data_IF_621408220366
#
_entry.id   IF_621408220366
#
_cell.length_a   1.000
_cell.length_b   1.000
_cell.length_c   1.000
_cell.angle_alpha   90.00
_cell.angle_beta   90.00
_cell.angle_gamma   90.00
#
_symmetry.space_group_name_H-M   'P 1'
#
loop_
_entity.id
_entity.type
_entity.pdbx_description
1 polymer ?
#
# COMPACT_ATOMS: atom_id res chain seq x y z
N UNK A 1 9.82 -23.25 -72.46
CA UNK A 1 9.38 -21.79 -72.14
C UNK A 1 9.85 -20.98 -71.05
N UNK A 2 11.60 -20.54 -70.72
CA UNK A 2 11.17 -18.99 -71.18
C UNK A 2 11.02 -18.01 -70.28
N UNK A 3 11.17 -17.18 -69.59
CA UNK A 3 12.41 -16.54 -69.26
C UNK A 3 12.79 -15.86 -68.12
N UNK A 4 13.83 -15.44 -66.68
CA UNK A 4 13.84 -14.84 -66.04
C UNK A 4 13.83 -13.14 -65.87
N UNK A 5 13.44 -13.06 -64.95
CA UNK A 5 14.90 -11.25 -64.04
C UNK A 5 14.09 -11.31 -62.72
N UNK A 6 15.60 -11.12 -61.66
CA UNK A 6 15.56 -10.10 -60.80
C UNK A 6 16.68 -8.99 -61.49
N UNK A 7 17.18 -8.29 -60.32
CA UNK A 7 17.08 -8.09 -58.89
C UNK A 7 17.08 -6.35 -58.84
N UNK A 8 17.43 -6.00 -56.97
CA UNK A 8 18.22 -4.98 -56.57
C UNK A 8 17.69 -4.65 -54.92
N UNK A 9 18.98 -4.50 -54.50
CA UNK A 9 18.68 -4.31 -53.16
C UNK A 9 19.59 -2.99 -53.16
N UNK A 10 19.22 -2.07 -51.92
CA UNK A 10 20.29 -1.46 -51.17
C UNK A 10 19.44 -1.19 -49.71
N UNK A 11 20.47 -1.05 -48.65
CA UNK A 11 20.90 -0.14 -47.61
C UNK A 11 19.63 -0.07 -45.99
N UNK A 12 19.99 -0.27 -45.15
CA UNK A 12 20.18 -0.26 -43.95
C UNK A 12 19.98 1.62 -43.66
N UNK A 13 19.02 2.16 -42.75
CA UNK A 13 19.64 2.77 -41.74
C UNK A 13 18.87 2.87 -40.39
N UNK A 14 19.23 2.30 -38.95
CA UNK A 14 18.69 2.94 -37.89
C UNK A 14 18.64 4.40 -37.59
N UNK A 15 17.74 5.54 -37.10
CA UNK A 15 17.87 6.12 -36.55
C UNK A 15 17.37 6.67 -35.04
N UNK A 16 18.14 7.04 -34.52
CA UNK A 16 17.32 7.58 -32.94
C UNK A 16 16.76 8.54 -32.16
N UNK A 17 16.58 7.85 -31.25
CA UNK A 17 15.89 9.01 -30.22
C UNK A 17 16.05 10.32 -30.71
N UNK A 18 14.80 11.42 -30.48
CA UNK A 18 15.44 12.77 -30.75
C UNK A 18 14.45 12.81 -29.74
N UNK A 19 15.30 12.93 -28.56
CA UNK A 19 15.00 14.42 -27.35
C UNK A 19 15.12 15.61 -27.53
N UNK A 20 13.93 16.57 -27.62
CA UNK A 20 14.00 17.39 -27.85
C UNK A 20 14.96 18.83 -27.37
N UNK A 21 15.40 19.17 -28.03
CA UNK A 21 16.63 20.40 -27.24
C UNK A 21 15.93 21.71 -27.31
N UNK A 22 14.80 21.82 -27.26
CA UNK A 22 14.26 22.68 -27.12
C UNK A 22 14.09 23.27 -25.74
N UNK A 23 13.70 22.70 -24.53
CA UNK A 23 13.70 22.81 -23.56
C UNK A 23 14.66 23.19 -22.63
N UNK A 24 15.89 23.05 -23.11
CA UNK A 24 17.23 23.41 -22.18
C UNK A 24 17.68 24.86 -22.59
N UNK A 25 16.75 25.37 -23.58
CA UNK A 25 17.56 26.56 -23.63
C UNK A 25 17.08 27.86 -23.04
N UNK A 26 15.50 27.32 -22.24
CA UNK A 26 14.86 28.85 -21.82
C UNK A 26 15.52 28.72 -20.30
N UNK A 27 16.01 27.71 -19.59
CA UNK A 27 16.38 27.62 -18.24
C UNK A 27 17.97 28.69 -18.60
N UNK A 28 18.48 28.62 -19.31
CA UNK A 28 19.93 29.63 -19.47
C UNK A 28 19.55 30.97 -19.85
N UNK A 29 18.41 31.82 -20.28
CA UNK A 29 18.29 33.05 -20.72
C UNK A 29 17.93 34.32 -19.04
N UNK A 30 17.52 33.17 -18.12
CA UNK A 30 16.91 34.01 -17.22
C UNK A 30 17.75 34.69 -15.96
N UNK A 31 18.98 33.39 -15.52
CA UNK A 31 20.02 34.00 -14.69
C UNK A 31 21.27 34.96 -15.35
N UNK A 32 21.53 35.45 -16.95
CA UNK A 32 22.43 36.39 -17.28
C UNK A 32 21.77 38.13 -17.75
N UNK A 33 20.62 38.27 -17.63
CA UNK A 33 20.34 39.80 -17.30
C UNK A 33 20.25 40.49 -15.96
N UNK A 34 20.15 40.03 -14.87
CA UNK A 34 20.15 41.15 -14.03
C UNK A 34 21.87 41.78 -13.25
N UNK A 35 22.84 41.58 -14.39
CA UNK A 35 24.33 41.93 -14.28
C UNK A 35 25.05 42.70 -15.07
N UNK A 36 23.87 43.40 -15.82
CA UNK A 36 24.39 45.31 -16.58
C UNK A 36 23.66 45.51 -16.89
N UNK A 37 23.06 46.90 -15.91
CA UNK A 37 22.78 48.18 -16.51
C UNK A 37 22.59 48.99 -14.97
N UNK A 38 23.18 49.91 -14.33
CA UNK A 38 23.63 50.52 -13.05
C UNK A 38 22.44 52.15 -14.14
N UNK A 39 21.35 51.86 -13.73
CA UNK A 39 20.95 53.35 -13.47
C UNK A 39 20.15 53.86 -12.76
N UNK A 40 20.62 54.79 -12.16
CA UNK A 40 20.17 55.53 -10.80
C UNK A 40 18.69 56.36 -10.97
N UNK A 41 17.76 56.08 -10.75
CA UNK A 41 16.42 57.01 -10.60
C UNK A 41 16.14 57.41 -9.40
N UNK A 42 15.52 58.24 -9.04
CA UNK A 42 15.51 58.85 -7.74
C UNK A 42 13.72 58.70 -7.49
N UNK A 43 14.02 58.23 -5.90
CA UNK A 43 12.72 58.51 -5.12
C UNK A 43 11.42 58.73 -5.87
N UNK A 44 10.52 57.99 -5.10
CA UNK A 44 9.41 57.78 -4.56
C UNK A 44 8.69 56.94 -3.92
N UNK A 45 8.51 57.04 -2.74
CA UNK A 45 7.55 56.03 -2.10
C UNK A 45 7.19 54.42 -2.58
N UNK A 46 7.63 53.46 -2.16
CA UNK A 46 7.26 52.22 -1.72
C UNK A 46 7.98 51.39 -0.34
N UNK A 47 6.90 51.18 0.48
CA UNK A 47 7.21 50.85 2.10
C UNK A 47 7.80 49.76 2.31
N UNK A 48 8.95 49.20 2.31
CA UNK A 48 9.71 48.07 3.05
C UNK A 48 8.69 46.70 3.83
N UNK A 49 7.67 46.38 3.14
CA UNK A 49 6.77 45.17 3.66
C UNK A 49 6.44 43.47 2.73
N UNK A 50 7.28 43.97 1.64
CA UNK A 50 6.87 42.61 0.85
C UNK A 50 8.82 41.97 0.16
N UNK A 51 9.04 41.81 1.46
CA UNK A 51 10.00 40.68 1.61
C UNK A 51 10.09 39.54 2.89
N UNK A 52 8.75 39.64 3.58
CA UNK A 52 8.55 38.01 4.40
C UNK A 52 7.44 37.52 3.65
N UNK A 53 6.96 37.40 2.69
CA UNK A 53 5.44 36.50 1.97
C UNK A 53 6.24 35.73 0.66
N UNK A 54 7.66 34.82 1.19
CA UNK A 54 7.52 33.79 0.35
C UNK A 54 8.01 32.83 1.39
N UNK A 55 7.43 31.98 1.16
CA UNK A 55 7.49 30.69 1.63
C UNK A 55 5.95 30.55 2.82
N UNK A 56 4.50 30.83 2.21
CA UNK A 56 3.44 30.20 2.83
C UNK A 56 3.04 29.55 1.54
N UNK A 57 3.25 28.67 0.46
CA UNK A 57 2.04 28.29 0.04
C UNK A 57 1.64 27.49 0.50
N UNK A 58 0.14 27.90 0.49
CA UNK A 58 -1.05 27.54 1.39
C UNK A 58 -1.62 26.01 0.70
N UNK A 59 -0.95 24.91 1.34
CA UNK A 59 -1.34 23.95 0.63
C UNK A 59 -2.50 23.69 0.73
N UNK A 60 -3.23 23.65 -0.33
CA UNK A 60 -5.03 23.21 -0.27
C UNK A 60 -5.17 22.11 0.49
N UNK A 61 -6.18 21.79 1.14
CA UNK A 61 -6.54 20.88 2.14
C UNK A 61 -6.51 20.17 0.88
N UNK A 62 -5.65 18.91 1.08
CA UNK A 62 -5.97 18.01 0.14
C UNK A 62 -7.13 17.05 1.02
N UNK A 63 -8.11 16.97 -0.56
CA UNK A 63 -9.13 15.99 -0.14
C UNK A 63 -9.16 14.69 0.85
N UNK A 64 -9.41 14.37 2.12
CA UNK A 64 -9.61 13.73 3.09
C UNK A 64 -9.46 12.31 2.70
N UNK A 65 -10.60 11.75 1.09
CA UNK A 65 -10.42 10.93 0.65
C UNK A 65 -9.25 10.86 -0.29
N UNK A 66 -8.37 11.73 -0.92
CA UNK A 66 -7.47 11.42 -1.94
C UNK A 66 -6.41 10.88 -0.74
N UNK A 67 -6.17 11.73 0.29
CA UNK A 67 -4.80 11.31 1.42
C UNK A 67 -5.31 10.56 1.67
N UNK A 68 -6.42 9.70 1.93
CA UNK A 68 -6.12 8.11 2.65
C UNK A 68 -5.84 7.66 1.58
N UNK A 69 -6.43 7.44 0.56
CA UNK A 69 -6.29 6.82 -0.82
C UNK A 69 -4.68 6.42 -1.11
N UNK A 70 -4.30 7.49 -1.29
CA UNK A 70 -2.46 7.66 -1.37
C UNK A 70 -1.96 6.98 -0.19
N UNK A 71 -2.42 7.35 1.11
CA UNK A 71 -1.85 6.59 2.11
C UNK A 71 -1.93 4.85 2.22
N UNK A 72 -3.16 4.57 1.82
CA UNK A 72 -3.43 3.02 1.29
C UNK A 72 -2.00 2.33 0.21
N UNK A 73 -2.44 3.14 -0.82
CA UNK A 73 -1.79 2.93 -2.30
C UNK A 73 -0.08 2.79 -2.07
N UNK A 74 0.34 3.54 -1.01
CA UNK A 74 1.81 3.42 -0.22
C UNK A 74 2.06 2.52 0.95
N UNK A 75 0.71 1.76 1.78
CA UNK A 75 0.92 0.47 2.36
C UNK A 75 0.44 -0.34 1.48
N UNK A 76 0.39 -0.86 0.33
CA UNK A 76 0.00 -1.81 -0.50
C UNK A 76 1.48 -1.95 -1.63
N UNK A 77 1.84 -0.46 -1.98
CA UNK A 77 3.18 -0.71 -2.84
C UNK A 77 4.23 -1.27 -1.97
N UNK A 78 4.56 -0.60 -0.87
CA UNK A 78 5.62 -1.62 0.61
C UNK A 78 5.64 -2.54 0.32
N UNK A 79 4.19 -3.37 0.53
CA UNK A 79 4.11 -4.94 0.74
C UNK A 79 3.95 -5.48 -0.40
N UNK A 80 4.01 -4.85 -1.72
CA UNK A 80 4.36 -5.86 -3.49
C UNK A 80 5.99 -5.40 -3.38
N UNK A 81 6.72 -4.36 -3.17
CA UNK A 81 8.03 -3.86 -3.60
C UNK A 81 8.68 -5.29 -3.02
N UNK A 82 9.18 -5.70 -1.77
CA UNK A 82 9.73 -6.83 -1.63
C UNK A 82 9.78 -8.29 -2.58
N UNK A 83 8.42 -9.06 -2.35
CA UNK A 83 7.96 -10.37 -3.34
C UNK A 83 8.24 -9.79 -5.24
N UNK A 84 8.36 -8.43 -5.55
CA UNK A 84 8.33 -8.29 -6.99
C UNK A 84 9.88 -8.01 -7.02
N UNK A 85 10.71 -7.31 -6.51
CA UNK A 85 11.91 -7.25 -6.64
C UNK A 85 12.78 -8.28 -6.36
N UNK A 86 12.09 -9.15 -5.42
CA UNK A 86 12.87 -10.88 -5.28
C UNK A 86 12.91 -11.39 -6.39
N UNK A 87 11.48 -11.19 -7.38
CA UNK A 87 11.37 -11.73 -9.14
C UNK A 87 12.31 -11.51 -10.04
N UNK A 88 12.41 -10.10 -10.05
CA UNK A 88 13.29 -9.10 -10.83
C UNK A 88 14.75 -9.68 -10.84
N UNK A 89 14.99 -9.62 -9.81
CA UNK A 89 16.60 -10.39 -8.89
C UNK A 89 16.92 -11.81 -9.38
N UNK A 90 15.67 -12.16 -9.64
CA UNK A 90 15.96 -13.88 -9.58
C UNK A 90 16.17 -14.30 -11.43
N UNK A 91 15.27 -13.34 -12.20
CA UNK A 91 15.47 -13.25 -13.43
C UNK A 91 17.03 -12.70 -14.05
N UNK A 92 17.32 -11.81 -13.00
CA UNK A 92 19.30 -11.33 -13.03
C UNK A 92 19.82 -12.76 -13.33
N UNK A 93 20.04 -13.06 -11.75
CA UNK A 93 20.43 -14.46 -12.27
C UNK A 93 20.33 -15.84 -12.97
N UNK A 94 19.10 -15.61 -13.18
CA UNK A 94 19.09 -16.89 -13.86
C UNK A 94 20.09 -16.09 -16.05
N UNK A 95 20.00 -15.00 -16.01
CA UNK A 95 20.39 -14.52 -17.65
C UNK A 95 21.84 -14.63 -17.56
N UNK A 96 22.18 -15.26 -15.85
CA UNK A 96 23.97 -14.78 -16.13
C UNK A 96 24.72 -16.55 -15.08
N UNK A 97 23.60 -17.19 -15.47
CA UNK A 97 24.01 -18.48 -14.13
C UNK A 97 23.63 -19.51 -15.17
N UNK A 98 24.49 -20.44 -15.23
CA UNK A 98 24.49 -21.70 -16.36
C UNK A 98 24.48 -22.92 -14.95
N UNK A 99 24.97 -23.04 -14.18
CA UNK A 99 24.92 -24.05 -13.32
C UNK A 99 23.33 -24.25 -12.75
N UNK A 100 22.82 -25.88 -13.71
CA UNK A 100 21.43 -26.74 -13.79
C UNK A 100 20.76 -26.22 -12.16
N UNK A 101 21.65 -26.79 -11.40
CA UNK A 101 21.34 -27.07 -9.81
C UNK A 101 20.95 -25.56 -9.52
N UNK A 102 21.95 -24.31 -9.31
CA UNK A 102 21.43 -23.27 -9.30
C UNK A 102 20.23 -22.73 -10.03
N UNK A 103 20.45 -23.31 -11.04
CA UNK A 103 18.83 -22.20 -11.94
C UNK A 103 17.53 -22.97 -11.57
N UNK A 104 17.97 -24.41 -11.24
CA UNK A 104 16.53 -24.79 -10.50
C UNK A 104 16.22 -24.05 -8.91
N UNK A 105 17.15 -23.98 -8.38
CA UNK A 105 16.99 -23.09 -6.95
C UNK A 105 16.25 -22.15 -7.11
N UNK A 106 17.06 -21.06 -8.20
CA UNK A 106 16.25 -19.90 -8.85
C UNK A 106 15.27 -19.53 -9.53
N UNK A 107 14.83 -21.08 -9.90
CA UNK A 107 13.12 -20.75 -10.14
C UNK A 107 12.09 -21.65 -8.66
N UNK A 108 12.77 -22.07 -7.86
CA UNK A 108 11.93 -22.03 -6.95
C UNK A 108 11.66 -20.60 -6.06
N UNK A 109 12.99 -20.05 -6.38
CA UNK A 109 12.49 -18.64 -5.41
C UNK A 109 11.49 -17.70 -6.37
N UNK A 110 11.58 -17.99 -7.76
CA UNK A 110 10.94 -16.72 -8.51
C UNK A 110 8.98 -17.81 -8.75
N UNK A 111 9.02 -18.84 -8.37
CA UNK A 111 7.77 -19.42 -8.05
C UNK A 111 7.28 -18.88 -6.75
N UNK A 112 7.84 -18.69 -5.51
CA UNK A 112 7.80 -18.28 -4.45
C UNK A 112 7.29 -17.09 -4.28
N UNK A 113 7.90 -16.24 -5.04
CA UNK A 113 7.51 -14.75 -5.31
C UNK A 113 6.19 -14.23 -5.62
N UNK A 114 6.08 -15.16 -6.84
CA UNK A 114 4.99 -14.93 -8.02
C UNK A 114 3.60 -15.18 -7.07
N UNK A 115 3.84 -16.50 -6.14
CA UNK A 115 2.65 -17.09 -4.82
C UNK A 115 2.66 -15.79 -4.29
N UNK A 116 3.77 -15.17 -3.56
CA UNK A 116 3.48 -14.08 -2.51
C UNK A 116 3.16 -12.76 -2.96
N UNK A 117 3.82 -12.12 -4.12
CA UNK A 117 2.63 -11.15 -4.56
C UNK A 117 1.36 -11.50 -5.53
N UNK A 118 0.82 -12.82 -5.94
CA UNK A 118 -0.49 -12.92 -5.94
C UNK A 118 -1.23 -13.37 -5.02
N UNK A 119 -0.71 -13.39 -3.95
CA UNK A 119 -1.18 -13.32 -2.49
C UNK A 119 -1.60 -12.12 -2.08
N UNK A 120 -0.76 -11.23 -1.79
CA UNK A 120 -1.12 -9.37 -1.82
C UNK A 120 -2.35 -9.25 -2.72
N UNK A 121 -1.94 -9.17 -3.66
CA UNK A 121 -2.65 -8.41 -4.96
C UNK A 121 -3.97 -8.76 -4.13
N UNK A 122 -4.40 -10.26 -3.96
CA UNK A 122 -5.84 -11.04 -3.68
C UNK A 122 -6.34 -10.18 -2.13
N UNK A 123 -5.59 -10.16 -1.46
CA UNK A 123 -5.22 -9.69 -0.19
C UNK A 123 -5.77 -8.43 -0.43
N UNK A 124 -5.04 -7.35 -0.62
CA UNK A 124 -5.15 -5.86 -0.91
C UNK A 124 -6.82 -5.40 -2.10
N UNK A 125 -7.15 -6.27 -2.59
CA UNK A 125 -8.20 -6.31 -3.67
C UNK A 125 -9.52 -6.29 -2.63
N UNK A 126 -9.34 -7.39 -1.86
CA UNK A 126 -10.53 -7.31 -0.96
C UNK A 126 -10.24 -6.59 0.12
N UNK A 127 -9.06 -6.09 1.23
CA UNK A 127 -8.95 -5.27 2.26
C UNK A 127 -9.08 -4.03 1.99
N UNK A 128 -9.26 -3.17 0.65
CA UNK A 128 -8.76 -1.45 0.72
C UNK A 128 -9.97 -1.65 -1.12
N UNK A 129 -9.96 -2.43 -1.67
CA UNK A 129 -10.67 -2.42 -2.89
C UNK A 129 -11.71 -2.01 -3.02
N UNK A 130 -12.69 -1.37 -3.78
CA UNK A 130 -14.29 -0.54 -3.95
C UNK A 130 -14.87 -1.75 -4.46
N UNK A 131 -14.79 -2.50 -4.78
CA UNK A 131 -14.97 -3.72 -5.80
C UNK A 131 -14.47 -5.38 -5.48
N UNK A 132 -14.40 -5.37 -4.58
CA UNK A 132 -13.46 -6.49 -3.72
C UNK A 132 -14.09 -8.24 -4.00
N UNK A 133 -13.90 -8.38 -5.17
CA UNK A 133 -14.48 -9.79 -5.77
C UNK A 133 -15.85 -10.38 -5.55
N UNK A 134 -16.65 -10.23 -4.93
CA UNK A 134 -17.70 -10.92 -4.82
C UNK A 134 -18.90 -10.41 -4.32
N UNK A 135 -19.45 -9.40 -5.35
CA UNK A 135 -21.01 -8.74 -5.23
C UNK A 135 -20.69 -7.85 -3.68
N UNK A 136 -22.02 -7.96 -3.11
CA UNK A 136 -22.23 -7.19 -1.64
C UNK A 136 -21.59 -8.17 -0.75
N UNK A 137 -21.63 -9.15 -1.04
CA UNK A 137 -20.98 -10.88 0.20
C UNK A 137 -20.20 -11.49 -0.28
N UNK A 138 -19.11 -12.02 0.58
CA UNK A 138 -18.18 -13.05 0.67
C UNK A 138 -18.29 -14.14 1.30
N UNK A 139 -17.97 -15.48 0.64
CA UNK A 139 -18.22 -16.56 1.27
C UNK A 139 -17.10 -16.82 2.71
N UNK A 140 -17.01 -17.22 3.82
CA UNK A 140 -16.29 -16.58 4.92
C UNK A 140 -14.79 -17.15 4.63
N UNK A 141 -15.50 -18.95 4.42
CA UNK A 141 -14.16 -19.52 3.93
C UNK A 141 -13.26 -19.05 2.96
N UNK A 142 -13.74 -17.87 1.54
CA UNK A 142 -12.36 -17.23 0.69
C UNK A 142 -11.80 -16.25 1.18
N UNK A 143 -12.51 -15.60 2.30
CA UNK A 143 -11.99 -14.42 3.09
C UNK A 143 -10.67 -15.05 4.17
N UNK A 144 -11.18 -16.41 4.61
CA UNK A 144 -9.90 -16.92 5.69
C UNK A 144 -8.93 -17.57 4.44
N UNK A 145 -9.07 -18.24 3.31
CA UNK A 145 -8.05 -18.64 2.02
C UNK A 145 -7.09 -17.43 1.89
N UNK A 146 -8.00 -16.29 1.79
CA UNK A 146 -7.37 -15.01 1.16
C UNK A 146 -6.44 -14.59 2.27
N UNK A 147 -6.73 -14.33 3.61
CA UNK A 147 -6.18 -14.20 4.72
C UNK A 147 -5.01 -15.40 4.88
N UNK A 148 -4.89 -16.26 4.98
CA UNK A 148 -4.33 -17.42 4.72
C UNK A 148 -3.39 -17.49 3.82
N UNK A 149 -3.45 -17.06 2.68
CA UNK A 149 -2.44 -16.83 1.51
C UNK A 149 -1.52 -15.83 1.78
N UNK A 150 -2.39 -14.61 2.39
CA UNK A 150 -1.58 -13.35 2.62
C UNK A 150 -0.20 -13.92 3.69
N UNK A 151 -0.45 -14.60 4.87
CA UNK A 151 0.79 -14.61 5.37
C UNK A 151 1.36 -16.65 5.09
N UNK A 152 0.86 -16.85 4.25
CA UNK A 152 1.80 -18.12 4.09
C UNK A 152 3.36 -18.18 3.53
N UNK A 153 3.94 -18.97 4.27
CA UNK A 153 5.38 -18.93 4.18
C UNK A 153 5.89 -17.85 5.31
N UNK A 154 5.17 -17.00 5.96
CA UNK A 154 5.54 -16.50 7.04
C UNK A 154 5.97 -16.83 8.93
N UNK A 155 5.68 -16.32 9.55
CA UNK A 155 5.80 -16.39 11.06
C UNK A 155 4.35 -16.22 11.77
N UNK A 156 3.34 -16.07 11.01
CA UNK A 156 2.53 -15.79 11.74
C UNK A 156 1.16 -17.01 11.17
N UNK A 157 1.22 -17.57 12.00
CA UNK A 157 0.07 -18.53 11.95
C UNK A 157 -1.44 -17.74 11.80
N UNK A 158 -2.50 -18.12 11.31
CA UNK A 158 -3.87 -18.04 11.42
C UNK A 158 -4.75 -19.24 11.78
N UNK A 159 -5.54 -18.59 12.76
CA UNK A 159 -6.78 -19.58 13.81
C UNK A 159 -7.93 -19.15 13.05
N UNK A 160 -8.53 -19.67 11.95
CA UNK A 160 -10.05 -19.17 11.86
C UNK A 160 -11.25 -19.55 12.41
N UNK A 161 -11.92 -18.92 13.11
CA UNK A 161 -13.13 -19.06 13.93
C UNK A 161 -14.00 -18.54 13.17
N UNK A 162 -14.53 -18.00 12.22
CA UNK A 162 -15.82 -17.60 11.96
C UNK A 162 -16.72 -18.19 11.74
N UNK A 163 -17.91 -17.99 12.25
CA UNK A 163 -19.16 -19.03 12.51
C UNK A 163 -20.00 -18.77 11.55
N UNK A 164 -19.98 -17.73 10.54
CA UNK A 164 -20.66 -17.40 9.87
C UNK A 164 -20.88 -17.88 8.23
N UNK A 165 -21.46 -18.18 7.57
CA UNK A 165 -21.62 -18.46 6.37
C UNK A 165 -20.65 -17.51 5.45
N UNK A 166 -21.50 -16.29 5.38
CA UNK A 166 -21.34 -15.07 4.54
C UNK A 166 -20.76 -14.19 5.40
N UNK A 167 -20.29 -13.72 4.99
CA UNK A 167 -19.52 -12.05 5.31
C UNK A 167 -20.26 -10.70 4.74
N UNK A 168 -20.93 -9.54 5.07
CA UNK A 168 -20.74 -9.10 3.87
C UNK A 168 -19.07 -7.73 3.84
N UNK A 169 -19.46 -7.02 2.69
CA UNK A 169 -18.15 -6.40 2.31
C UNK A 169 -17.81 -5.50 3.38
N UNK A 170 -18.31 -4.50 4.45
CA UNK A 170 -17.70 -3.63 5.17
C UNK A 170 -16.88 -5.01 6.45
N UNK A 171 -17.86 -5.64 6.93
CA UNK A 171 -16.88 -6.74 7.87
C UNK A 171 -15.35 -7.82 6.92
N UNK A 172 -15.71 -7.90 5.88
CA UNK A 172 -14.66 -8.68 5.25
C UNK A 172 -13.54 -7.34 5.53
N UNK A 173 -13.68 -5.94 4.81
CA UNK A 173 -12.44 -5.29 5.56
C UNK A 173 -12.31 -4.89 6.57
N UNK A 174 -13.39 -5.33 8.16
CA UNK A 174 -12.87 -4.82 8.93
C UNK A 174 -12.09 -5.86 9.60
N UNK A 175 -12.14 -6.98 8.66
CA UNK A 175 -11.55 -8.39 9.31
C UNK A 175 -9.85 -8.24 9.02
N UNK A 176 -10.05 -7.92 7.80
CA UNK A 176 -8.70 -8.12 6.85
C UNK A 176 -7.46 -6.93 7.46
N UNK A 177 -8.32 -5.71 7.76
CA UNK A 177 -7.37 -4.93 8.05
C UNK A 177 -7.09 -4.57 9.28
N UNK A 178 -7.47 -5.51 10.53
CA UNK A 178 -7.15 -5.67 11.93
C UNK A 178 -6.66 -6.95 11.74
N UNK A 179 -6.55 -7.62 11.22
CA UNK A 179 -5.97 -8.80 11.29
C UNK A 179 -4.08 -8.40 10.39
N UNK A 180 -4.11 -7.75 9.56
CA UNK A 180 -3.02 -7.13 9.13
C UNK A 180 -2.09 -5.94 10.40
N UNK A 181 -3.18 -5.50 10.80
CA UNK A 181 -2.61 -4.71 12.38
C UNK A 181 -1.80 -5.45 13.25
N UNK A 182 -2.97 -6.37 13.29
CA UNK A 182 -2.43 -7.86 14.56
C UNK A 182 -0.93 -8.01 13.98
N UNK A 183 -1.09 -8.44 12.48
CA UNK A 183 -0.10 -8.83 12.13
C UNK A 183 1.34 -7.38 12.37
N UNK A 184 1.41 -6.21 12.23
CA UNK A 184 2.26 -5.42 12.41
C UNK A 184 2.93 -5.20 13.85
N UNK A 185 2.00 -5.85 14.71
CA UNK A 185 2.23 -6.07 16.05
C UNK A 185 3.02 -7.24 16.16
N UNK A 186 3.61 -8.10 15.54
CA UNK A 186 4.00 -9.36 15.57
C UNK A 186 5.33 -9.44 14.93
N UNK A 187 6.17 -8.85 15.38
CA UNK A 187 7.46 -8.66 14.66
C UNK A 187 8.34 -10.28 14.84
N UNK A 188 8.40 -10.96 15.64
CA UNK A 188 8.81 -11.96 15.94
C UNK A 188 7.87 -13.42 15.36
N UNK A 189 7.12 -13.30 14.50
CA UNK A 189 5.75 -14.17 14.63
C UNK A 189 4.81 -14.21 15.80
N UNK A 190 3.80 -15.19 15.75
CA UNK A 190 3.11 -15.45 16.15
C UNK A 190 1.44 -16.27 15.73
N UNK A 191 0.52 -16.27 16.60
CA UNK A 191 -0.55 -16.47 16.39
C UNK A 191 -1.72 -15.03 15.99
N UNK A 192 -2.50 -14.98 15.01
CA UNK A 192 -3.52 -14.57 15.02
C UNK A 192 -4.90 -15.30 15.18
N UNK A 193 -5.85 -15.47 16.11
CA UNK A 193 -7.23 -15.72 15.81
C UNK A 193 -8.34 -14.48 15.45
N UNK A 194 -8.86 -15.42 14.29
CA UNK A 194 -10.18 -14.44 13.95
C UNK A 194 -11.70 -15.13 14.64
N UNK A 195 -12.13 -14.10 15.11
CA UNK A 195 -13.71 -14.42 15.58
C UNK A 195 -14.66 -13.95 15.10
N UNK A 196 -15.65 -14.42 14.43
CA UNK A 196 -17.04 -13.15 14.60
C UNK A 196 -18.12 -14.18 14.16
N UNK A 197 -18.87 -13.46 15.03
CA UNK A 197 -20.00 -14.48 15.56
C UNK A 197 -21.49 -13.10 15.79
N UNK A 198 -22.99 -13.97 15.39
CA UNK A 198 -24.00 -12.99 15.62
C UNK A 198 -24.36 -13.02 16.90
N UNK A 199 -24.60 -12.19 17.87
CA UNK A 199 -25.25 -12.24 19.22
C UNK A 199 -26.56 -11.18 19.40
N UNK A 200 -27.00 -11.74 19.97
CA UNK A 200 -28.53 -11.14 20.03
C UNK A 200 -28.72 -9.11 20.35
N UNK A 201 -27.52 -8.44 19.72
CA UNK A 201 -27.47 -7.16 20.06
C UNK A 201 -26.63 -6.91 18.28
N UNK A 202 -26.29 -7.72 17.78
CA UNK A 202 -25.51 -7.20 16.30
C UNK A 202 -24.10 -8.17 16.33
N UNK A 203 -23.49 -8.37 15.13
CA UNK A 203 -22.26 -8.83 14.62
C UNK A 203 -20.81 -8.39 15.37
N UNK A 204 -20.82 -9.74 16.81
CA UNK A 204 -18.83 -9.40 17.33
C UNK A 204 -17.76 -9.84 16.60
N UNK A 205 -16.95 -8.80 16.41
CA UNK A 205 -15.92 -9.79 16.01
C UNK A 205 -14.60 -9.03 16.47
N UNK A 206 -13.74 -10.39 16.94
CA UNK A 206 -12.64 -10.18 17.50
C UNK A 206 -11.66 -10.32 16.47
N UNK A 207 -10.37 -9.81 16.38
CA UNK A 207 -9.00 -10.13 15.85
C UNK A 207 -7.82 -10.33 17.21
N UNK A 208 -7.71 -11.52 17.36
CA UNK A 208 -6.19 -11.12 18.70
C UNK A 208 -5.08 -11.71 17.90
N UNK A 209 -4.07 -10.91 18.10
CA UNK A 209 -2.71 -11.49 18.43
C UNK A 209 -1.92 -11.68 19.36
N UNK A 210 -1.08 -13.26 19.11
CA UNK A 210 -0.30 -13.65 20.29
C UNK A 210 0.63 -14.01 20.24
N UNK A 211 1.70 -13.72 20.93
CA UNK A 211 3.32 -14.30 20.66
C UNK A 211 4.06 -13.97 21.92
N UNK A 212 5.16 -14.01 21.38
CA UNK A 212 6.52 -14.31 22.83
C UNK A 212 6.56 -12.48 23.59
N UNK A 213 6.22 -11.61 22.24
CA UNK A 213 6.71 -10.02 22.04
C UNK A 213 5.58 -9.51 21.77
N UNK A 214 4.94 -8.83 22.14
CA UNK A 214 4.25 -7.49 21.37
C UNK A 214 4.91 -6.77 20.71
N UNK A 215 4.57 -5.58 19.60
CA UNK A 215 4.84 -4.38 19.87
C UNK A 215 3.02 -3.49 19.73
N UNK A 216 2.83 -3.34 20.72
CA UNK A 216 1.57 -2.17 20.66
C UNK A 216 1.70 -0.89 20.93
N UNK A 217 1.46 -0.52 19.84
CA UNK A 217 1.40 0.84 19.20
C UNK A 217 0.48 1.51 19.57
N UNK A 218 0.44 2.42 20.97
CA UNK A 218 -0.96 3.09 21.46
C UNK A 218 -1.41 4.02 20.38
N UNK A 219 -0.95 4.20 19.65
CA UNK A 219 -1.30 5.21 18.57
C UNK A 219 -3.05 4.13 17.84
N UNK A 220 -2.25 2.92 17.16
CA UNK A 220 -2.75 2.29 16.95
C UNK A 220 -4.63 2.12 17.53
N UNK A 221 -4.53 1.53 18.76
CA UNK A 221 -5.82 1.64 19.58
C UNK A 221 -6.37 3.49 19.64
N UNK A 222 -5.63 4.07 19.92
CA UNK A 222 -6.12 5.51 19.92
C UNK A 222 -6.85 6.14 18.75
N UNK A 223 -6.33 5.78 17.18
CA UNK A 223 -7.30 5.82 16.03
C UNK A 223 -7.93 4.45 15.92
N UNK A 224 -8.06 3.55 15.99
CA UNK A 224 -9.20 2.78 15.70
C UNK A 224 -10.74 2.75 16.89
N UNK A 225 -10.47 3.53 18.23
CA UNK A 225 -11.27 3.92 18.95
C UNK A 225 -11.88 5.39 18.75
N UNK A 226 -11.14 5.90 17.95
CA UNK A 226 -11.71 7.71 18.31
C UNK A 226 -11.59 8.19 16.67
N UNK A 227 -10.53 7.70 16.12
CA UNK A 227 -10.61 8.11 15.04
C UNK A 227 -8.67 9.41 15.09
N UNK A 228 -8.76 10.48 14.10
CA UNK A 228 -7.67 11.12 14.20
C UNK A 228 -7.90 12.11 13.00
N UNK A 229 -7.02 12.91 12.95
CA UNK A 229 -7.20 13.65 11.65
C UNK A 229 -6.34 13.09 10.46
N UNK A 230 -6.51 13.40 8.88
CA UNK A 230 -6.37 12.80 8.05
C UNK A 230 -4.61 13.05 8.08
N UNK A 231 -4.28 14.59 8.61
CA UNK A 231 -2.90 15.54 8.35
C UNK A 231 -2.06 13.85 9.64
N UNK A 232 -2.17 13.68 10.89
CA UNK A 232 -1.72 12.90 11.80
C UNK A 232 -1.70 11.13 11.28
N UNK A 233 -2.24 10.86 10.04
CA UNK A 233 -1.58 9.35 9.46
C UNK A 233 -0.55 9.45 8.59
N UNK A 234 0.17 8.07 8.28
CA UNK A 234 1.04 7.55 7.71
C UNK A 234 0.20 5.71 7.36
N UNK A 235 0.95 5.65 6.32
CA UNK A 235 0.73 4.26 5.42
C UNK A 235 0.60 2.74 6.38
N UNK A 236 1.55 3.42 7.64
CA UNK A 236 1.42 2.07 8.46
C UNK A 236 -0.48 2.59 9.61
N UNK A 237 -0.63 3.88 9.60
CA UNK A 237 -1.98 3.66 10.56
C UNK A 237 -3.16 3.97 10.03
N UNK A 238 -2.84 4.33 8.28
CA UNK A 238 -4.21 4.29 7.61
C UNK A 238 -5.31 3.04 7.52
N UNK A 239 -4.80 1.92 7.27
CA UNK A 239 -5.57 0.55 8.21
C UNK A 239 -6.44 0.94 9.03
N UNK A 240 -5.79 1.40 10.15
CA UNK A 240 -6.89 1.45 11.33
C UNK A 240 -7.78 2.33 11.38
N UNK A 241 -7.40 3.77 10.43
CA UNK A 241 -8.42 4.97 10.20
C UNK A 241 -9.56 4.20 9.11
N UNK A 242 -9.22 3.73 7.92
CA UNK A 242 -10.24 2.69 7.63
C UNK A 242 -11.03 1.57 7.96
N UNK A 243 -10.36 1.00 9.46
CA UNK A 243 -11.36 0.02 9.95
C UNK A 243 -12.39 1.50 11.18
N UNK A 244 -12.13 2.53 11.15
CA UNK A 244 -12.77 3.08 12.54
C UNK A 244 -13.78 3.69 11.51
N UNK A 245 -13.45 4.36 10.38
CA UNK A 245 -14.65 5.04 9.70
C UNK A 245 -15.99 3.79 9.10
N UNK A 246 -15.33 2.84 8.74
CA UNK A 246 -16.38 1.67 8.29
C UNK A 246 -17.15 1.45 9.73
N UNK A 247 -16.37 1.04 11.16
CA UNK A 247 -17.31 0.69 11.91
C UNK A 247 -18.56 1.87 12.42
N UNK A 248 -17.60 3.23 12.53
CA UNK A 248 -18.29 4.32 12.61
C UNK A 248 -19.96 4.47 11.51
N UNK A 249 -19.87 3.96 10.41
CA UNK A 249 -20.60 4.54 9.43
C UNK A 249 -21.60 3.18 9.62
N UNK A 250 -21.22 1.96 10.34
CA UNK A 250 -22.18 1.42 11.02
C UNK A 250 -23.00 1.57 12.68
N UNK A 251 -22.37 2.36 12.95
CA UNK A 251 -23.21 3.08 14.13
C UNK A 251 -22.01 1.72 15.45
N UNK A 252 -20.86 1.38 15.07
CA UNK A 252 -20.47 0.37 16.02
C UNK A 252 -19.21 1.35 16.57
N UNK A 253 -18.68 0.18 17.54
CA UNK A 253 -17.27 0.87 18.38
C UNK A 253 -16.36 -0.48 17.74
N UNK A 254 -14.81 0.14 18.22
CA UNK A 254 -14.06 -0.63 18.35
C UNK A 254 -13.39 -0.81 20.22
N UNK A 255 -13.19 -1.77 20.71
CA UNK A 255 -12.27 -2.19 21.67
C UNK A 255 -10.85 -2.49 21.45
N UNK A 256 -9.65 -2.19 22.21
CA UNK A 256 -8.72 -2.68 22.14
C UNK A 256 -8.26 -3.33 23.21
N UNK A 257 -8.82 -4.78 23.67
CA UNK A 257 -8.06 -5.32 25.36
C UNK A 257 -6.33 -5.69 25.57
N UNK A 258 -5.96 -5.57 26.06
CA UNK A 258 -4.16 -6.31 25.94
C UNK A 258 -3.78 -5.79 27.06
N UNK A 259 -2.48 -6.64 27.75
CA UNK A 259 -1.81 -6.09 28.55
C UNK A 259 -0.23 -5.45 28.21
N UNK A 260 -0.31 -5.46 26.31
CA UNK A 260 0.89 -4.93 26.11
C UNK A 260 2.37 -5.85 26.04
N UNK A 261 1.95 -7.31 26.42
CA UNK A 261 3.19 -8.19 26.72
C UNK A 261 3.17 -9.50 25.42
N UNK A 262 2.25 -9.78 25.40
CA UNK A 262 1.86 -11.45 24.59
C UNK A 262 0.28 -11.57 23.94
N UNK A 263 -0.33 -10.47 24.32
CA UNK A 263 -1.94 -10.60 23.38
C UNK A 263 -2.25 -9.13 23.21
N UNK A 264 -2.89 -8.77 22.54
CA UNK A 264 -3.98 -7.81 22.33
C UNK A 264 -5.13 -8.66 20.95
N UNK A 265 -6.10 -8.01 21.69
CA UNK A 265 -7.64 -7.98 21.06
C UNK A 265 -8.23 -7.21 19.96
N UNK A 266 -8.23 -6.93 19.00
CA UNK A 266 -9.06 -5.72 18.34
C UNK A 266 -10.74 -6.25 18.73
N UNK A 267 -11.08 -6.14 19.25
CA UNK A 267 -12.71 -6.50 19.19
C UNK A 267 -13.60 -5.05 18.90
N UNK A 268 -14.54 -5.16 17.80
CA UNK A 268 -15.47 -4.85 16.93
C UNK A 268 -16.82 -4.99 17.66
N UNK A 269 -17.89 -4.49 17.65
CA UNK A 269 -19.32 -4.47 17.67
C UNK A 269 -19.74 -3.62 16.80
N UNK A 270 -20.74 -4.40 16.06
CA UNK A 270 -21.56 -3.52 14.61
C UNK A 270 -23.07 -4.25 15.25
#
# INVERSE_FOLDING_TARGET
MARMAAPAASASRSTALKVNRSALAAITYAFLTRKRLGLQICSSQYSPLASLASQEEMQKPMNTEIALSALLCSRLCHDLISPVGAFSNGIEILADEDDPDMRQEVFKLLGQSVQQAGARLTFFRMAFGAGGGFGDRSPADSVRDTLTAYFAGGKVAIDWKVSLGELDRDTVKIILNLALLAADALPRGGGITVEAIRATGGLDIAVVAQGDRLLNKPEIAKILANGCSIADLDSKTAPAYLVHQLVAAQGGAVKVIGDGHQAVTYRVRL
#
